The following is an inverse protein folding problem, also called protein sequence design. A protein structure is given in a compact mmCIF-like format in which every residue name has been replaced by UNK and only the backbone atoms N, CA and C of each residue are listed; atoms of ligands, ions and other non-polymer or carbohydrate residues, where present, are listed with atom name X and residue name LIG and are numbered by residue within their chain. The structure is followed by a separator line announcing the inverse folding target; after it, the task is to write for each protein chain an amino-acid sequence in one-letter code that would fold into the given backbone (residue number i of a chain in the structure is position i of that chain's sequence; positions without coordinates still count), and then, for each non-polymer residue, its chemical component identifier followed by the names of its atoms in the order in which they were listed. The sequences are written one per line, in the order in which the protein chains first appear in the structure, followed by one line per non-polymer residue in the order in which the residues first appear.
data_IF_475162630728
#
_entry.id   IF_475162630728
#
_cell.length_a   1.000
_cell.length_b   1.000
_cell.length_c   1.000
_cell.angle_alpha   90.00
_cell.angle_beta   90.00
_cell.angle_gamma   90.00
#
_symmetry.space_group_name_H-M   'P 1'
#
loop_
_entity.id
_entity.type
_entity.pdbx_description
1 polymer ?
#
# COMPACT_ATOMS: atom_id res chain seq x y z
N UNK A 1 23.17 3.19 -7.39
CA UNK A 1 22.00 3.30 -8.20
C UNK A 1 20.97 3.24 -7.14
N UNK A 2 20.36 3.93 -6.70
CA UNK A 2 18.89 3.89 -5.73
C UNK A 2 17.60 3.30 -6.79
N UNK A 3 17.65 1.75 -7.00
CA UNK A 3 15.84 1.84 -7.65
C UNK A 3 14.59 2.41 -7.65
N UNK A 4 14.97 3.58 -6.60
CA UNK A 4 13.52 3.75 -6.28
C UNK A 4 13.52 5.29 -6.13
N UNK A 5 14.74 5.80 -6.97
CA UNK A 5 14.50 7.39 -6.81
C UNK A 5 13.64 7.80 -7.99
N UNK A 6 12.36 7.74 -8.66
CA UNK A 6 11.62 7.42 -9.63
C UNK A 6 9.93 6.55 -9.23
N UNK A 7 10.18 6.65 -7.94
CA UNK A 7 8.85 5.52 -7.91
C UNK A 7 7.87 6.35 -7.19
N UNK A 8 6.89 6.99 -8.21
CA UNK A 8 5.63 7.91 -8.13
C UNK A 8 4.66 7.73 -7.26
N UNK A 9 4.75 7.96 -6.25
CA UNK A 9 3.85 7.10 -5.12
C UNK A 9 2.87 8.70 -4.96
N UNK A 10 1.90 8.51 -6.18
CA UNK A 10 1.09 9.85 -5.81
C UNK A 10 0.00 9.73 -5.40
N UNK A 11 -0.82 8.35 -4.87
CA UNK A 11 -1.83 8.35 -4.08
C UNK A 11 -1.68 8.27 -2.79
N UNK A 12 -2.13 8.45 -1.21
CA UNK A 12 -2.19 8.46 -0.43
C UNK A 12 -3.33 8.34 0.46
N UNK A 13 -3.19 7.25 1.21
CA UNK A 13 -4.44 6.75 1.94
C UNK A 13 -4.21 6.86 3.65
N UNK A 14 -4.79 7.30 4.33
CA UNK A 14 -4.52 6.87 6.13
C UNK A 14 -5.32 6.93 6.64
N UNK A 15 -5.68 6.38 8.01
CA UNK A 15 -6.27 5.68 9.09
C UNK A 15 -5.43 5.86 10.65
N UNK A 16 -6.46 6.79 11.38
CA UNK A 16 -5.81 6.89 12.61
C UNK A 16 -5.55 5.20 13.46
N UNK A 17 -6.64 4.60 13.43
CA UNK A 17 -7.02 3.18 13.69
C UNK A 17 -7.41 2.39 13.28
N UNK A 18 -6.98 1.12 13.06
CA UNK A 18 -7.91 -0.22 12.56
C UNK A 18 -6.76 -0.80 11.56
N UNK A 19 -7.40 -1.60 10.37
CA UNK A 19 -6.88 -2.52 9.76
C UNK A 19 -6.88 -1.89 8.25
N UNK A 20 -5.94 -1.58 7.54
CA UNK A 20 -6.41 -1.40 6.03
C UNK A 20 -6.15 -2.38 5.14
N UNK A 21 -7.15 -3.02 4.28
CA UNK A 21 -6.65 -4.14 3.59
C UNK A 21 -6.85 -3.91 2.18
N UNK A 22 -6.20 -3.61 0.87
CA UNK A 22 -6.26 -4.09 -0.45
C UNK A 22 -6.22 -5.12 -0.96
N UNK A 23 -7.40 -4.78 -1.83
CA UNK A 23 -8.10 -6.37 -2.38
C UNK A 23 -7.02 -5.92 -4.00
N UNK A 24 -6.21 -7.13 -4.16
CA UNK A 24 -5.61 -7.03 -5.16
C UNK A 24 -5.77 -8.13 -6.35
N UNK A 25 -6.88 -8.27 -7.08
CA UNK A 25 -7.60 -9.45 -7.72
C UNK A 25 -6.82 -9.57 -8.92
N UNK A 26 -6.41 -10.02 -9.83
CA UNK A 26 -5.45 -10.96 -10.66
C UNK A 26 -4.39 -10.62 -10.62
N UNK A 27 -3.91 -9.78 -9.73
CA UNK A 27 -2.61 -9.95 -9.23
C UNK A 27 -2.13 -10.36 -8.16
N UNK A 28 -0.53 -10.90 -7.99
CA UNK A 28 0.16 -11.30 -7.23
C UNK A 28 1.39 -10.58 -6.53
N UNK A 29 1.41 -10.44 -5.21
CA UNK A 29 2.48 -10.70 -4.43
C UNK A 29 3.79 -11.09 -5.10
N UNK A 30 4.56 -10.61 -4.77
CA UNK A 30 5.61 -11.22 -5.41
C UNK A 30 7.01 -10.45 -4.52
N UNK A 31 6.88 -9.45 -3.95
CA UNK A 31 8.42 -9.12 -3.35
C UNK A 31 7.64 -8.08 -2.09
N UNK A 32 8.01 -8.44 -0.70
CA UNK A 32 8.21 -6.74 -0.17
C UNK A 32 9.59 -6.85 0.03
N UNK A 33 10.07 -5.25 0.21
CA UNK A 33 11.25 -4.79 0.90
C UNK A 33 10.91 -3.88 2.13
N UNK A 34 11.32 -4.53 3.52
CA UNK A 34 11.16 -3.63 4.75
C UNK A 34 12.43 -2.64 4.15
N UNK A 35 11.92 -1.27 4.53
CA UNK A 35 12.80 -0.21 4.82
C UNK A 35 13.22 -0.17 6.49
N UNK A 36 12.30 -0.35 7.34
CA UNK A 36 12.32 -0.50 8.76
C UNK A 36 11.20 -1.22 9.40
N UNK A 37 11.64 -1.90 10.20
CA UNK A 37 10.43 -2.53 11.32
C UNK A 37 11.16 -2.43 12.76
N UNK A 38 10.56 -1.84 13.33
CA UNK A 38 10.54 -1.56 14.99
C UNK A 38 9.10 -2.00 15.49
N UNK A 39 8.74 -2.38 16.80
CA UNK A 39 7.78 -2.17 17.72
C UNK A 39 6.89 -0.79 17.40
N UNK A 40 7.48 -0.03 17.46
CA UNK A 40 6.55 1.48 17.00
C UNK A 40 6.50 1.76 15.37
N UNK A 41 6.97 0.99 14.94
CA UNK A 41 6.87 1.45 13.45
C UNK A 41 7.38 0.48 12.11
N UNK A 42 6.37 0.03 11.52
CA UNK A 42 6.97 -0.59 10.04
C UNK A 42 6.80 0.19 8.90
N UNK A 43 7.77 -0.03 8.27
CA UNK A 43 8.03 0.94 7.14
C UNK A 43 8.03 -0.53 5.92
N UNK A 44 7.33 -0.88 4.45
CA UNK A 44 7.79 -1.36 3.56
C UNK A 44 7.16 -0.99 2.33
N UNK A 45 7.75 -1.30 0.93
CA UNK A 45 7.43 -1.58 0.10
C UNK A 45 6.75 -2.92 -0.39
N UNK A 46 5.53 -2.98 -1.10
CA UNK A 46 5.49 -4.31 -1.37
C UNK A 46 5.22 -4.11 -3.02
N UNK A 47 5.52 -5.27 -4.00
CA UNK A 47 5.54 -5.36 -5.18
C UNK A 47 4.82 -6.52 -5.59
N UNK A 48 4.01 -6.14 -6.60
CA UNK A 48 2.95 -6.76 -6.94
C UNK A 48 3.52 -7.20 -8.91
N UNK A 49 2.97 -7.74 -9.10
CA UNK A 49 3.58 -9.03 -10.89
C UNK A 49 2.73 -7.58 -12.07
N UNK A 50 1.78 -7.38 -11.36
CA UNK A 50 0.98 -6.46 -12.14
C UNK A 50 1.53 -4.54 -12.11
N UNK A 51 2.62 -4.52 -11.39
CA UNK A 51 3.39 -3.02 -11.71
C UNK A 51 2.93 -2.33 -10.57
N UNK A 52 1.66 -2.93 -9.61
CA UNK A 52 1.58 -1.89 -8.46
C UNK A 52 2.31 -2.11 -7.43
N UNK A 53 2.83 -0.76 -6.70
CA UNK A 53 3.62 -0.63 -5.72
C UNK A 53 2.79 -0.22 -4.58
N UNK A 54 2.93 -0.97 -3.56
CA UNK A 54 2.14 0.24 -2.59
C UNK A 54 3.38 0.32 -1.08
N UNK A 55 3.11 1.41 -1.20
CA UNK A 55 4.25 1.64 0.52
C UNK A 55 3.44 1.38 1.47
N UNK A 56 3.77 1.20 2.44
CA UNK A 56 3.10 0.98 3.80
C UNK A 56 3.50 1.09 5.01
N UNK A 57 3.26 2.44 5.66
CA UNK A 57 3.80 2.95 6.71
C UNK A 57 2.20 2.61 7.96
N UNK A 58 2.98 2.39 9.09
CA UNK A 58 2.42 1.66 9.93
C UNK A 58 2.83 2.22 11.52
N UNK A 59 2.31 3.01 12.59
CA UNK A 59 2.70 3.06 13.65
C UNK A 59 1.05 2.72 14.88
N UNK A 60 1.50 2.89 15.92
CA UNK A 60 0.52 2.77 17.30
C UNK A 60 -0.76 3.48 16.27
N UNK A 61 -0.33 4.64 15.89
CA UNK A 61 -1.51 5.78 15.88
C UNK A 61 -1.81 6.09 14.73
N UNK A 62 -1.35 5.62 13.98
CA UNK A 62 -1.35 5.73 12.01
C UNK A 62 -0.98 4.94 10.97
N UNK A 63 -2.09 4.41 9.96
CA UNK A 63 -1.68 3.56 9.19
C UNK A 63 -1.54 4.33 7.94
N UNK A 64 -0.08 4.79 6.96
CA UNK A 64 -0.40 5.57 5.74
C UNK A 64 -0.16 4.20 4.48
N UNK A 65 -0.81 4.43 3.45
CA UNK A 65 -0.45 3.82 2.57
C UNK A 65 -0.59 4.62 1.48
N UNK A 66 0.62 4.37 0.17
CA UNK A 66 0.74 5.27 -0.93
C UNK A 66 1.23 4.45 -1.84
N UNK A 67 0.25 4.88 -3.02
CA UNK A 67 0.09 3.50 -4.51
C UNK A 67 0.80 4.63 -5.33
N UNK A 68 1.39 3.51 -6.80
CA UNK A 68 1.69 4.20 -8.06
C UNK A 68 0.34 3.79 -8.42
N UNK A 69 -0.59 3.79 -8.41
CA UNK A 69 -1.94 3.62 -9.02
C UNK A 69 -3.07 3.99 -8.04
N UNK A 70 -4.05 4.62 -8.70
CA UNK A 70 -5.25 5.32 -7.57
C UNK A 70 -6.29 3.83 -6.93
N UNK A 71 -6.45 3.82 -6.05
CA UNK A 71 -7.39 2.37 -5.00
C UNK A 71 -9.02 2.87 -5.13
N UNK A 72 -9.79 2.18 -4.97
CA UNK A 72 -11.24 2.05 -4.78
C UNK A 72 -11.64 1.48 -3.90
N UNK A 73 -12.31 2.60 -3.03
CA UNK A 73 -13.01 2.23 -1.61
C UNK A 73 -14.03 1.28 -1.68
N UNK A 74 -14.00 0.43 -1.02
CA UNK A 74 -14.99 -0.58 -1.25
C UNK A 74 -15.80 -0.98 -0.02
N UNK A 75 -15.38 -0.28 1.03
CA UNK A 75 -15.68 -0.39 2.24
C UNK A 75 -14.69 0.32 3.41
N UNK A 76 -15.14 0.19 4.66
CA UNK A 76 -14.77 0.66 5.79
C UNK A 76 -12.96 0.10 5.82
N UNK A 77 -11.77 1.17 5.57
CA UNK A 77 -10.49 0.83 5.71
C UNK A 77 -10.34 -0.67 4.80
N UNK A 78 -11.23 -0.75 3.83
CA UNK A 78 -11.33 -1.38 2.74
C UNK A 78 -10.94 -0.56 1.11
N UNK A 79 -10.19 -1.08 0.57
CA UNK A 79 -9.86 -0.65 -0.82
C UNK A 79 -9.28 -1.79 -1.78
N UNK A 80 -10.07 -1.61 -2.86
CA UNK A 80 -9.95 -2.46 -4.51
C UNK A 80 -9.10 -1.84 -5.87
N UNK A 81 -7.95 -2.59 -6.36
CA UNK A 81 -7.16 -1.51 -7.33
C UNK A 81 -8.34 -1.60 -8.57
N UNK A 82 -9.08 -2.89 -8.84
CA UNK A 82 -10.06 -2.64 -9.89
C UNK A 82 -11.72 -2.19 -9.06
N UNK A 83 -12.15 -1.25 -10.04
CA UNK A 83 -13.37 0.18 -10.18
C UNK A 83 -14.45 -1.67 -9.76
N UNK A 84 -14.95 -1.30 -8.48
CA UNK A 84 -16.44 -2.21 -8.19
C UNK A 84 -17.31 -1.86 -8.89
N UNK A 85 -17.92 -1.21 -9.61
CA UNK A 85 -18.67 -0.75 -10.65
C UNK A 85 -18.70 -1.09 -11.80
N UNK A 86 -17.66 -1.59 -12.57
CA UNK A 86 -16.85 -1.90 -13.74
C UNK A 86 -17.48 -3.77 -14.02
#
# INVERSE_FOLDING_TARGET
MNEFENVHLEHEYSLESGTLHVDTPGSKHFKDIFIEETPSLLRKISLYDNGLIIYFEQTSSKIVLRTNRPLYQIGDGKFSIEDPEK
#
